data_IF_792362308981
#
_entry.id   IF_792362308981
#
_cell.length_a   1.000
_cell.length_b   1.000
_cell.length_c   1.000
_cell.angle_alpha   90.00
_cell.angle_beta   90.00
_cell.angle_gamma   90.00
#
_symmetry.space_group_name_H-M   'P 1'
#
loop_
_entity.id
_entity.type
_entity.pdbx_description
1 polymer ?
#
# COMPACT_ATOMS: atom_id res chain seq x y z
N UNK A 1 5.11 5.07 -22.75
CA UNK A 1 6.10 5.58 -21.93
C UNK A 1 6.04 6.43 -20.93
N UNK A 2 6.21 6.56 -19.47
CA UNK A 2 5.88 7.40 -18.73
C UNK A 2 6.79 7.39 -17.66
N UNK A 3 7.30 8.77 -17.40
CA UNK A 3 8.41 8.69 -16.16
C UNK A 3 7.40 8.55 -14.69
N UNK A 4 8.16 7.57 -13.86
CA UNK A 4 7.47 7.03 -12.66
C UNK A 4 8.56 7.15 -11.42
N UNK A 5 8.14 8.38 -10.38
CA UNK A 5 9.10 8.04 -9.29
C UNK A 5 8.27 7.42 -7.79
N UNK A 6 9.16 6.41 -7.61
CA UNK A 6 8.68 5.65 -6.61
C UNK A 6 8.64 5.71 -5.32
N UNK A 7 8.40 6.37 -4.13
CA UNK A 7 8.72 7.17 -2.84
C UNK A 7 8.17 6.58 -2.09
N UNK A 8 9.57 5.59 -1.49
CA UNK A 8 9.97 4.38 -0.62
C UNK A 8 9.89 3.27 -1.18
N UNK A 9 11.37 2.74 -0.99
CA UNK A 9 12.11 1.70 -1.21
C UNK A 9 11.64 0.26 -0.29
N UNK A 10 10.66 0.33 0.45
CA UNK A 10 10.11 -0.84 0.77
C UNK A 10 9.62 -2.27 0.15
N UNK A 11 9.03 -2.74 1.00
CA UNK A 11 8.44 -3.95 -0.05
C UNK A 11 8.04 -3.88 -1.28
N UNK A 12 6.66 -3.15 -0.29
CA UNK A 12 5.68 -2.56 -1.75
C UNK A 12 6.42 -1.64 -3.02
N UNK A 13 7.08 -0.62 -2.40
CA UNK A 13 7.84 0.31 -3.69
C UNK A 13 8.34 -0.16 -4.53
N UNK A 14 9.49 -1.00 -4.01
CA UNK A 14 10.32 -2.19 -4.67
C UNK A 14 9.50 -2.95 -5.72
N UNK A 15 8.49 -3.53 -5.11
CA UNK A 15 7.62 -4.70 -5.92
C UNK A 15 6.69 -3.47 -7.20
N UNK A 16 6.64 -2.63 -7.13
CA UNK A 16 5.76 -1.75 -7.88
C UNK A 16 6.99 -1.03 -8.63
N UNK A 17 7.89 -0.89 -8.09
CA UNK A 17 8.96 -0.42 -9.45
C UNK A 17 10.14 -0.95 -10.53
N UNK A 18 9.39 -2.58 -9.54
CA UNK A 18 10.02 -3.26 -11.01
C UNK A 18 8.42 -4.07 -11.73
N UNK A 19 7.66 -3.73 -11.36
CA UNK A 19 5.97 -3.81 -12.52
C UNK A 19 6.25 -2.49 -13.39
N UNK A 20 6.55 -1.13 -13.06
CA UNK A 20 6.23 -0.05 -13.40
C UNK A 20 7.76 -0.39 -14.38
N UNK A 21 8.73 -0.51 -14.23
CA UNK A 21 10.01 -0.73 -15.07
C UNK A 21 10.08 -2.03 -16.26
N UNK A 22 9.24 -3.16 -16.15
CA UNK A 22 8.46 -4.49 -16.80
C UNK A 22 7.58 -3.55 -17.44
N UNK A 23 6.51 -2.64 -17.53
CA UNK A 23 5.79 -2.36 -18.34
C UNK A 23 6.23 -1.35 -19.22
N UNK A 24 7.58 -0.99 -19.35
CA UNK A 24 8.54 -0.16 -20.11
C UNK A 24 8.75 1.30 -19.92
N UNK A 25 8.08 1.37 -18.26
CA UNK A 25 8.41 3.05 -17.87
C UNK A 25 10.02 3.07 -17.10
N UNK A 26 9.84 4.59 -17.32
CA UNK A 26 11.43 4.84 -17.06
C UNK A 26 11.08 5.11 -15.64
N UNK A 27 11.82 4.52 -14.57
CA UNK A 27 11.24 4.71 -13.13
C UNK A 27 12.26 4.78 -11.82
N UNK A 28 12.42 5.71 -10.68
CA UNK A 28 13.27 6.33 -9.92
C UNK A 28 12.95 5.88 -9.02
N UNK A 29 13.32 5.15 -8.40
CA UNK A 29 13.20 4.54 -6.54
C UNK A 29 13.81 4.96 -5.99
N UNK A 30 13.10 6.50 -5.11
CA UNK A 30 13.78 7.05 -3.58
C UNK A 30 13.79 6.26 -2.27
N UNK A 31 14.85 6.54 -1.81
CA UNK A 31 14.96 6.30 -0.64
C UNK A 31 16.12 6.75 0.50
N UNK A 32 15.60 7.79 1.68
CA UNK A 32 16.59 8.39 2.33
C UNK A 32 17.55 7.35 2.82
N UNK A 33 16.97 6.56 3.07
CA UNK A 33 18.63 5.46 3.62
C UNK A 33 19.62 4.79 3.34
N UNK A 34 20.74 5.84 3.75
CA UNK A 34 21.89 5.03 2.94
C UNK A 34 22.39 3.94 3.14
N UNK A 35 21.71 2.69 3.87
CA UNK A 35 21.87 1.77 3.96
C UNK A 35 21.17 0.76 2.76
N UNK A 36 19.78 0.71 2.63
CA UNK A 36 19.31 0.89 1.56
C UNK A 36 19.71 1.53 0.22
N UNK A 37 20.15 2.61 -0.01
CA UNK A 37 20.55 3.34 -1.31
C UNK A 37 21.89 2.10 -1.93
N UNK A 38 23.02 2.28 -0.48
CA UNK A 38 24.08 1.02 -1.08
C UNK A 38 23.40 -0.12 -1.27
N UNK A 39 22.75 -0.76 -0.70
CA UNK A 39 22.17 -2.43 -0.66
C UNK A 39 21.32 -2.48 -1.98
N UNK A 40 20.36 -1.18 -2.34
CA UNK A 40 19.97 -1.21 -3.96
C UNK A 40 20.33 -1.32 -4.59
N UNK A 41 21.96 -0.40 -5.09
CA UNK A 41 22.95 0.31 -6.32
C UNK A 41 23.38 -1.16 -6.19
N UNK A 42 24.13 -1.57 -5.07
CA UNK A 42 24.82 -2.73 -5.51
C UNK A 42 24.20 -4.08 -5.81
N UNK A 43 23.27 -4.56 -4.75
CA UNK A 43 22.56 -6.06 -4.99
C UNK A 43 21.52 -5.63 -6.10
N UNK A 44 21.02 -4.43 -6.51
CA UNK A 44 20.22 -4.57 -7.23
C UNK A 44 18.81 -5.76 -6.94
N UNK A 45 18.70 -5.35 -5.43
CA UNK A 45 17.60 -6.37 -4.96
C UNK A 45 17.30 -5.16 -3.31
N UNK A 46 16.04 -5.64 -2.75
CA UNK A 46 15.76 -5.17 -1.40
C UNK A 46 15.72 -6.62 -0.74
N UNK A 47 17.15 -6.80 -0.50
CA UNK A 47 17.28 -8.58 0.32
C UNK A 47 16.78 -8.24 1.58
N UNK A 48 16.38 -7.43 2.53
CA UNK A 48 15.75 -7.24 3.62
C UNK A 48 13.97 -7.45 3.56
N UNK A 49 13.67 -6.19 2.53
CA UNK A 49 11.57 -6.69 2.85
C UNK A 49 11.53 -7.08 1.60
N UNK A 50 12.13 -7.40 0.57
CA UNK A 50 11.51 -8.21 -0.42
C UNK A 50 12.67 -9.00 -1.17
N UNK A 51 12.81 -10.05 -0.65
CA UNK A 51 14.08 -10.80 -0.73
C UNK A 51 13.24 -12.08 -2.05
N UNK A 52 14.80 -12.18 -3.47
CA UNK A 52 14.51 -12.75 -4.04
C UNK A 52 13.59 -12.20 -5.33
N UNK A 53 13.41 -10.67 -5.19
CA UNK A 53 12.93 -10.42 -6.36
C UNK A 53 14.14 -9.15 -6.43
N UNK A 54 14.92 -9.06 -8.09
CA UNK A 54 15.98 -7.88 -8.80
C UNK A 54 15.01 -7.01 -8.83
N UNK A 55 15.82 -5.89 -9.23
CA UNK A 55 15.17 -4.89 -9.79
C UNK A 55 15.74 -5.04 -11.09
N UNK A 56 15.10 -4.63 -11.86
CA UNK A 56 15.28 -4.50 -13.76
C UNK A 56 16.76 -3.11 -13.88
N UNK A 57 17.73 -2.94 -14.41
CA UNK A 57 18.80 -2.28 -14.74
C UNK A 57 18.12 -0.64 -14.66
N UNK A 58 17.24 -0.70 -15.55
CA UNK A 58 16.83 0.30 -15.99
C UNK A 58 16.04 1.24 -14.52
N UNK A 59 16.38 0.92 -13.59
CA UNK A 59 15.64 1.36 -12.22
C UNK A 59 16.38 2.34 -11.78
N UNK A 60 16.20 3.69 -11.78
CA UNK A 60 17.24 4.77 -11.02
C UNK A 60 17.22 4.67 -9.58
N UNK A 61 18.05 4.66 -9.18
CA UNK A 61 18.00 4.68 -7.03
C UNK A 61 18.61 6.08 -7.01
N UNK A 62 17.49 6.67 -6.24
CA UNK A 62 17.71 8.14 -5.90
C UNK A 62 17.71 8.32 -4.31
N UNK A 63 18.63 9.08 -3.92
CA UNK A 63 18.82 9.61 -2.80
C UNK A 63 18.30 11.08 -2.53
N UNK A 64 18.47 12.15 -3.55
CA UNK A 64 17.71 13.18 -3.53
C UNK A 64 16.16 13.28 -3.76
N UNK A 65 15.44 13.65 -2.51
CA UNK A 65 13.94 13.53 -3.04
C UNK A 65 13.85 15.16 -4.38
N UNK A 66 14.40 15.43 -4.10
CA UNK A 66 13.96 17.18 -5.49
C UNK A 66 14.36 16.37 -6.85
N UNK A 67 15.85 15.64 -6.43
CA UNK A 67 15.85 15.05 -8.22
C UNK A 67 14.85 13.67 -8.48
N UNK A 68 14.16 12.80 -7.11
CA UNK A 68 13.39 11.96 -7.53
C UNK A 68 11.92 12.54 -8.02
N UNK A 69 11.69 13.55 -7.92
CA UNK A 69 10.30 14.42 -8.18
C UNK A 69 10.53 15.28 -9.74
N UNK A 70 11.70 15.61 -10.01
CA UNK A 70 12.00 16.57 -10.84
C UNK A 70 11.58 15.38 -12.55
N UNK A 71 10.85 16.52 -13.17
CA UNK A 71 9.82 16.08 -14.58
C UNK A 71 9.27 14.47 -15.01
N UNK A 72 8.77 14.41 -13.19
CA UNK A 72 8.02 12.97 -13.53
C UNK A 72 6.42 13.27 -14.21
N UNK A 73 6.05 12.15 -14.46
CA UNK A 73 4.35 11.82 -14.94
C UNK A 73 3.47 11.45 -13.70
N UNK A 74 3.82 10.62 -13.25
CA UNK A 74 3.60 10.08 -12.01
C UNK A 74 4.09 9.92 -10.69
N UNK A 75 3.98 10.37 -9.88
CA UNK A 75 4.86 10.29 -8.67
C UNK A 75 3.62 9.00 -7.10
N UNK A 76 4.29 7.65 -7.07
CA UNK A 76 3.88 6.83 -6.50
C UNK A 76 4.37 6.97 -4.96
N UNK A 77 3.68 7.21 -3.93
CA UNK A 77 3.81 7.09 -2.37
C UNK A 77 3.54 5.83 -1.94
N UNK A 78 4.69 5.11 -1.66
CA UNK A 78 4.75 4.01 -1.06
C UNK A 78 5.56 3.58 -0.02
N UNK A 79 6.06 4.90 0.98
CA UNK A 79 6.24 5.07 2.40
C UNK A 79 5.18 4.58 3.48
N UNK A 80 5.50 3.50 4.43
CA UNK A 80 4.75 3.35 5.56
C UNK A 80 3.84 4.65 5.98
N UNK A 81 2.41 4.10 6.40
CA UNK A 81 1.17 5.07 6.85
C UNK A 81 1.42 6.11 7.70
N UNK A 82 2.24 6.16 8.95
CA UNK A 82 2.34 6.85 10.11
C UNK A 82 3.82 7.62 9.31
N UNK A 83 4.49 8.17 8.05
CA UNK A 83 5.01 9.01 7.80
C UNK A 83 4.86 9.44 6.50
N UNK A 84 3.63 9.67 6.04
CA UNK A 84 3.04 9.69 4.68
C UNK A 84 2.82 11.65 4.85
N UNK A 85 2.02 12.04 5.84
CA UNK A 85 2.34 13.66 6.19
C UNK A 85 3.56 14.00 5.93
N UNK A 86 4.80 13.40 6.51
CA UNK A 86 5.80 14.52 7.12
C UNK A 86 6.40 14.21 5.57
N UNK A 87 6.46 13.39 4.55
CA UNK A 87 7.08 12.52 3.28
C UNK A 87 6.39 13.91 2.13
N UNK A 88 5.03 14.00 2.69
CA UNK A 88 4.29 14.78 1.66
C UNK A 88 4.35 16.24 1.92
N UNK A 89 4.62 16.82 2.76
CA UNK A 89 5.08 18.00 3.25
C UNK A 89 6.25 18.36 2.81
N UNK A 90 7.52 17.58 2.85
CA UNK A 90 8.52 17.47 2.67
C UNK A 90 8.70 17.15 0.79
N UNK A 91 7.79 16.80 0.01
CA UNK A 91 7.15 16.82 -1.31
C UNK A 91 7.10 18.32 -1.94
N UNK A 92 6.18 18.80 -1.22
CA UNK A 92 5.37 19.60 -1.53
C UNK A 92 6.13 20.91 -2.29
N UNK A 93 7.34 21.06 -2.06
CA UNK A 93 8.22 22.47 -2.92
C UNK A 93 8.62 22.06 -4.12
N UNK A 94 8.58 20.82 -4.21
CA UNK A 94 8.68 20.36 -5.81
C UNK A 94 7.61 19.57 -6.58
N UNK A 95 6.71 19.34 -6.43
CA UNK A 95 5.48 19.01 -6.89
C UNK A 95 4.83 20.16 -7.85
N UNK A 96 4.85 19.81 -9.26
CA UNK A 96 3.75 20.84 -9.79
C UNK A 96 2.21 20.96 -9.73
N UNK A 97 1.85 21.82 -10.35
CA UNK A 97 0.17 22.02 -10.43
C UNK A 97 -0.31 21.32 -11.40
N UNK A 98 -1.19 20.51 -10.71
CA UNK A 98 -1.94 18.93 -10.88
C UNK A 98 -1.19 17.97 -11.26
N UNK A 99 0.28 17.82 -10.64
CA UNK A 99 0.63 16.31 -10.70
C UNK A 99 0.08 15.39 -10.41
N UNK A 100 -0.08 14.36 -10.81
CA UNK A 100 -0.86 13.31 -10.19
C UNK A 100 0.90 12.39 -8.67
N UNK A 101 -0.38 12.02 -8.01
CA UNK A 101 -0.12 11.53 -7.17
C UNK A 101 -0.74 10.10 -6.82
N UNK A 102 -0.17 8.77 -6.41
CA UNK A 102 -0.83 7.68 -6.00
C UNK A 102 -0.61 6.97 -5.07
N UNK A 103 -1.11 7.39 -3.89
CA UNK A 103 -0.86 6.91 -2.52
C UNK A 103 -1.43 5.24 -2.82
N UNK A 104 -0.26 4.50 -2.23
CA UNK A 104 -0.07 2.68 -2.33
C UNK A 104 -0.12 2.64 -1.14
N UNK A 105 -0.13 3.48 0.01
CA UNK A 105 -0.03 3.12 1.41
C UNK A 105 -1.77 2.61 2.33
N UNK A 106 -1.40 1.70 3.16
CA UNK A 106 -2.63 1.59 3.47
C UNK A 106 -2.83 1.79 5.51
N UNK A 107 -3.66 2.57 5.69
CA UNK A 107 -3.78 2.88 7.16
C UNK A 107 -4.59 4.30 7.19
N UNK A 108 -4.58 4.92 8.14
CA UNK A 108 -5.29 5.94 8.32
C UNK A 108 -4.91 6.81 9.52
N UNK A 109 -4.73 7.95 9.54
CA UNK A 109 -3.51 8.96 10.13
C UNK A 109 -4.08 8.65 11.73
N UNK A 110 -3.44 8.37 12.79
CA UNK A 110 -3.33 7.82 14.12
C UNK A 110 -3.91 9.35 15.16
N UNK A 111 -3.44 10.65 14.50
CA UNK A 111 -4.30 11.58 15.19
C UNK A 111 -5.37 12.90 15.34
N UNK A 112 -5.99 12.30 13.55
CA UNK A 112 -6.80 13.27 13.06
C UNK A 112 -7.69 12.44 12.29
N UNK A 113 -7.51 10.90 12.09
CA UNK A 113 -7.99 9.97 11.84
C UNK A 113 -8.56 10.44 10.17
N UNK A 114 -7.50 10.73 9.48
CA UNK A 114 -7.88 11.40 8.23
C UNK A 114 -7.50 10.12 7.13
N UNK A 115 -7.74 9.96 6.32
CA UNK A 115 -7.20 9.37 5.28
C UNK A 115 -6.13 9.72 4.84
N UNK A 116 -5.24 8.42 4.00
CA UNK A 116 -4.01 8.98 3.80
C UNK A 116 -3.91 10.44 2.62
N UNK A 117 -4.47 10.06 1.79
CA UNK A 117 -5.16 10.90 0.58
C UNK A 117 -5.69 12.12 1.48
N UNK A 118 -6.78 12.53 1.85
CA UNK A 118 -6.86 13.83 2.60
C UNK A 118 -5.80 14.48 2.80
N UNK A 119 -4.52 13.86 4.00
CA UNK A 119 -3.90 14.19 4.51
C UNK A 119 -2.37 15.23 3.39
N UNK A 120 -2.16 13.67 1.75
CA UNK A 120 -1.55 14.53 1.06
C UNK A 120 -1.76 15.33 0.06
N UNK A 121 -3.52 15.48 0.01
CA UNK A 121 -3.69 16.89 -0.45
C UNK A 121 -3.95 18.05 0.28
N UNK A 122 -3.92 17.52 1.95
CA UNK A 122 -3.70 19.28 2.42
C UNK A 122 -2.05 19.29 2.75
N UNK A 123 -1.79 18.82 2.21
CA UNK A 123 0.33 19.09 2.45
C UNK A 123 0.59 19.53 0.64
N UNK A 124 -0.04 18.69 0.15
CA UNK A 124 0.09 19.32 -0.97
C UNK A 124 -1.72 19.84 -2.01
N UNK A 125 -1.75 21.01 -1.74
CA UNK A 125 -3.39 21.35 -2.18
C UNK A 125 -3.37 21.35 -3.82
N UNK A 126 -2.16 21.20 -4.63
CA UNK A 126 -2.37 21.37 -6.13
C UNK A 126 -2.26 20.09 -6.64
N UNK A 127 -1.43 19.32 -5.95
CA UNK A 127 -2.01 17.95 -6.52
C UNK A 127 -3.04 17.16 -7.14
N UNK A 128 -3.04 16.15 -7.94
CA UNK A 128 -4.21 15.51 -8.26
C UNK A 128 -4.21 13.85 -7.51
N UNK A 129 -4.56 13.98 -6.02
CA UNK A 129 -4.91 12.30 -5.39
C UNK A 129 -4.90 11.55 -6.12
N UNK A 130 -4.55 10.10 -5.95
CA UNK A 130 -5.51 8.94 -6.91
C UNK A 130 -4.95 7.95 -5.79
N UNK A 131 -5.18 6.74 -5.89
CA UNK A 131 -5.33 5.56 -4.61
C UNK A 131 -5.25 4.50 -5.50
N UNK A 132 -4.44 3.29 -5.25
CA UNK A 132 -4.03 2.16 -5.47
C UNK A 132 -4.28 1.28 -4.60
N UNK A 133 -5.18 0.06 -4.22
CA UNK A 133 -5.53 -0.79 -3.32
C UNK A 133 -6.00 -1.90 -4.39
N UNK A 134 -5.92 -3.14 -3.05
CA UNK A 134 -6.72 -4.18 -3.59
C UNK A 134 -5.39 -5.19 -3.02
N UNK A 135 -5.86 -7.01 -3.00
CA UNK A 135 -5.00 -8.19 -2.72
C UNK A 135 -3.88 -7.77 -3.88
N UNK A 136 -3.11 -7.65 -3.13
CA UNK A 136 -1.53 -7.55 -3.30
C UNK A 136 -0.14 -7.45 -2.35
N UNK A 137 0.03 -8.18 -2.07
CA UNK A 137 1.40 -8.86 -1.59
C UNK A 137 2.44 -8.66 -2.55
N UNK A 138 3.50 -7.41 -1.64
CA UNK A 138 4.58 -7.56 -2.56
C UNK A 138 5.29 -8.25 -2.97
N UNK A 139 5.23 -9.71 -2.35
CA UNK A 139 6.35 -10.44 -2.66
C UNK A 139 5.46 -11.74 -3.80
N UNK A 140 4.43 -11.35 -4.06
CA UNK A 140 3.70 -12.41 -5.18
C UNK A 140 3.64 -11.15 -6.55
N UNK A 141 3.59 -10.00 -6.30
CA UNK A 141 3.48 -8.61 -7.49
C UNK A 141 5.27 -8.55 -7.54
N UNK A 142 6.19 -8.71 -6.97
CA UNK A 142 7.40 -8.64 -7.29
C UNK A 142 8.08 -9.97 -8.32
N UNK A 143 7.06 -10.64 -8.15
CA UNK A 143 7.28 -12.45 -8.35
C UNK A 143 6.72 -12.21 -10.07
N UNK A 144 5.82 -11.37 -10.03
CA UNK A 144 4.87 -11.06 -11.01
C UNK A 144 3.78 -12.68 -11.32
N UNK A 145 3.76 -12.85 -9.97
CA UNK A 145 1.99 -13.64 -9.94
C UNK A 145 0.80 -12.90 -10.20
N UNK A 146 -0.05 -13.35 -10.40
CA UNK A 146 -1.27 -12.98 -11.28
C UNK A 146 -1.85 -12.19 -10.32
N UNK A 147 -2.04 -10.77 -10.24
CA UNK A 147 -2.60 -9.87 -9.11
C UNK A 147 -3.57 -8.87 -9.82
N UNK A 148 -4.98 -8.72 -8.84
CA UNK A 148 -6.24 -7.61 -9.20
C UNK A 148 -5.81 -6.28 -8.26
N UNK A 149 -6.09 -5.27 -8.68
CA UNK A 149 -5.94 -4.09 -7.88
C UNK A 149 -7.75 -3.37 -8.63
N UNK A 150 -7.34 -2.15 -7.70
CA UNK A 150 -8.21 -0.80 -8.12
C UNK A 150 -7.57 0.60 -8.12
N UNK A 151 -7.83 1.27 -9.30
CA UNK A 151 -7.01 2.45 -9.54
C UNK A 151 -8.22 3.04 -8.61
N UNK A 152 -8.31 4.27 -8.21
CA UNK A 152 -9.10 5.27 -7.47
C UNK A 152 -8.73 7.16 -7.67
N UNK A 153 -9.74 7.26 -8.84
CA UNK A 153 -9.27 8.68 -8.90
C UNK A 153 -10.70 9.91 -9.00
N UNK A 154 -10.28 10.61 -8.82
CA UNK A 154 -11.26 11.46 -9.26
C UNK A 154 -12.02 12.22 -10.85
N UNK A 155 -11.09 12.11 -11.36
CA UNK A 155 -11.21 12.05 -12.80
C UNK A 155 -10.99 10.67 -13.36
N UNK A 156 -11.94 10.36 -14.17
CA UNK A 156 -12.32 9.05 -15.04
C UNK A 156 -10.81 9.03 -16.26
N UNK A 157 -10.67 9.81 -16.80
CA UNK A 157 -9.56 10.23 -17.91
C UNK A 157 -8.23 9.70 -16.75
N UNK A 158 -7.72 10.55 -15.44
CA UNK A 158 -6.65 9.86 -14.72
C UNK A 158 -6.84 8.18 -14.43
N UNK A 159 -7.93 7.87 -14.00
CA UNK A 159 -8.24 6.09 -13.44
C UNK A 159 -7.66 5.66 -14.92
N UNK A 160 -8.10 6.07 -15.95
CA UNK A 160 -7.92 5.04 -17.13
C UNK A 160 -6.60 5.17 -17.48
N UNK A 161 -5.86 6.24 -17.72
CA UNK A 161 -4.38 6.86 -17.71
C UNK A 161 -3.88 5.65 -16.33
N UNK A 162 -3.80 5.81 -15.64
CA UNK A 162 -2.88 5.03 -14.47
C UNK A 162 -3.35 3.78 -14.25
N UNK A 163 -4.25 3.24 -14.76
CA UNK A 163 -4.57 1.93 -15.39
C UNK A 163 -4.19 1.33 -16.51
N UNK A 164 -3.63 1.47 -17.37
CA UNK A 164 -2.89 1.75 -18.46
C UNK A 164 -1.36 1.89 -18.20
N UNK A 165 -0.51 2.38 -17.27
CA UNK A 165 0.33 2.80 -16.54
C UNK A 165 0.54 1.56 -15.50
N UNK A 166 -0.07 1.11 -14.87
CA UNK A 166 0.27 -0.14 -14.04
C UNK A 166 -0.22 -1.89 -14.31
N UNK A 167 -1.34 -1.14 -15.57
CA UNK A 167 -1.33 -2.86 -15.99
C UNK A 167 -1.15 -3.31 -16.70
N UNK A 168 -0.25 -5.02 -17.42
CA UNK A 168 -0.37 -6.10 -17.61
C UNK A 168 -0.49 -6.96 -17.61
N UNK A 169 -0.10 -8.14 -18.20
CA UNK A 169 -0.78 -9.20 -18.59
C UNK A 169 -0.90 -10.05 -17.36
N UNK A 170 0.02 -9.89 -16.06
CA UNK A 170 -0.29 -10.76 -14.63
C UNK A 170 -0.55 -9.68 -13.85
N UNK A 171 -0.80 -8.29 -13.79
CA UNK A 171 -1.11 -7.39 -13.22
C UNK A 171 -2.54 -6.43 -13.48
N UNK A 172 -3.43 -7.00 -13.57
CA UNK A 172 -5.08 -6.66 -13.94
C UNK A 172 -5.59 -5.17 -12.93
N UNK A 173 -5.65 -4.28 -13.15
CA UNK A 173 -6.29 -2.88 -12.76
C UNK A 173 -7.83 -2.57 -13.51
N UNK A 174 -7.98 -2.49 -12.05
CA UNK A 174 -9.82 -2.05 -12.66
C UNK A 174 -9.79 -0.34 -11.74
N UNK A 175 -10.59 0.42 -12.65
CA UNK A 175 -10.99 1.99 -12.42
C UNK A 175 -11.96 1.65 -11.48
N UNK A 176 -12.35 3.00 -10.32
CA UNK A 176 -13.02 3.31 -9.59
C UNK A 176 -12.97 4.79 -9.27
N UNK A 177 -14.54 6.02 -8.74
CA UNK A 177 -14.32 6.89 -8.48
C UNK A 177 -14.56 7.32 -6.55
N UNK A 178 -14.49 6.28 -6.42
CA UNK A 178 -14.61 5.81 -4.78
C UNK A 178 -13.01 5.92 -4.09
N UNK A 179 -12.71 7.09 -4.19
CA UNK A 179 -11.16 7.23 -3.57
C UNK A 179 -11.49 6.76 -1.68
N UNK A 180 -13.01 7.42 -1.53
CA UNK A 180 -12.81 7.13 0.26
C UNK A 180 -12.91 5.35 0.73
N UNK A 181 -13.63 4.79 -0.32
CA UNK A 181 -14.06 3.77 -0.02
C UNK A 181 -13.33 2.60 -0.44
N UNK A 182 -12.07 2.51 -1.15
CA UNK A 182 -10.81 2.00 -1.71
C UNK A 182 -10.23 2.35 -0.12
N UNK A 183 -9.72 3.52 0.35
CA UNK A 183 -8.35 3.81 0.68
C UNK A 183 -9.29 3.00 1.97
N UNK A 184 -9.82 3.18 2.75
CA UNK A 184 -11.17 1.97 4.15
C UNK A 184 -10.98 1.20 3.90
N UNK A 185 -10.97 0.79 2.86
CA UNK A 185 -11.09 -1.49 2.71
C UNK A 185 -9.64 -1.28 3.52
N UNK A 186 -8.78 -0.49 2.57
CA UNK A 186 -7.30 -0.88 2.68
C UNK A 186 -6.68 -0.83 4.12
N UNK A 187 -7.12 0.00 4.76
CA UNK A 187 -7.07 0.52 5.91
C UNK A 187 -7.23 -0.18 7.41
N UNK A 188 -9.01 -0.53 7.41
CA UNK A 188 -9.54 -1.24 8.18
C UNK A 188 -9.62 -2.87 8.44
N UNK A 189 -9.19 -3.50 7.28
CA UNK A 189 -8.96 -4.52 7.04
C UNK A 189 -7.66 -5.35 7.58
N UNK A 190 -6.68 -4.32 8.14
CA UNK A 190 -5.81 -4.42 8.74
C UNK A 190 -5.99 -4.66 10.29
N UNK A 191 -6.82 -4.16 10.42
CA UNK A 191 -7.48 -4.36 12.08
C UNK A 191 -7.92 -6.47 12.37
N UNK A 192 -8.92 -6.67 11.61
CA UNK A 192 -9.87 -7.74 11.30
C UNK A 192 -7.95 -8.81 10.65
N UNK A 193 -7.30 -8.26 10.23
CA UNK A 193 -6.38 -9.52 9.71
C UNK A 193 -5.36 -9.66 11.09
N UNK A 194 -5.25 -8.26 12.04
CA UNK A 194 -4.94 -8.55 13.90
C UNK A 194 -5.81 -9.50 14.11
N UNK A 195 -6.98 -9.32 14.77
CA UNK A 195 -7.80 -10.31 15.03
C UNK A 195 -7.74 -11.85 14.74
N UNK A 196 -7.80 -11.85 13.43
CA UNK A 196 -7.39 -13.65 12.54
C UNK A 196 -6.52 -14.00 13.22
N UNK A 197 -5.40 -13.19 12.99
CA UNK A 197 -4.02 -13.69 13.64
C UNK A 197 -4.00 -14.04 15.21
N UNK A 198 -5.17 -13.25 15.66
CA UNK A 198 -5.15 -13.77 17.61
C UNK A 198 -6.16 -14.94 17.56
N UNK A 199 -6.69 -15.26 16.94
CA UNK A 199 -7.95 -16.34 16.59
C UNK A 199 -6.83 -17.65 16.53
N UNK A 200 -6.06 -17.39 15.27
CA UNK A 200 -5.37 -18.80 14.79
C UNK A 200 -4.56 -18.50 16.02
N UNK A 201 -3.55 -17.86 16.70
CA UNK A 201 -2.76 -17.89 17.96
C UNK A 201 -3.12 -18.58 19.22
N UNK A 202 -4.73 -18.35 19.22
CA UNK A 202 -5.28 -18.63 20.07
C UNK A 202 -5.74 -20.74 19.79
N UNK A 203 -5.53 -21.03 18.75
CA UNK A 203 -6.05 -22.30 18.28
C UNK A 203 -7.14 -22.96 17.86
N UNK A 204 -8.18 -21.48 17.86
CA UNK A 204 -9.43 -21.42 17.32
C UNK A 204 -9.35 -21.70 15.97
N UNK A 205 -10.16 -22.49 15.46
CA UNK A 205 -10.51 -22.86 13.95
C UNK A 205 -10.75 -22.32 12.98
N UNK A 206 -11.06 -22.70 11.81
CA UNK A 206 -11.29 -21.76 10.33
C UNK A 206 -12.64 -21.69 10.40
N UNK A 207 -13.91 -22.33 11.59
CA UNK A 207 -15.04 -21.64 11.61
C UNK A 207 -14.97 -20.10 12.52
N UNK A 208 -14.23 -20.14 12.98
CA UNK A 208 -14.04 -19.06 14.10
C UNK A 208 -13.55 -17.97 13.75
N UNK A 209 -12.62 -18.21 12.30
CA UNK A 209 -12.35 -16.86 11.54
C UNK A 209 -13.00 -16.72 10.46
N UNK A 210 -13.60 -17.40 9.94
CA UNK A 210 -14.67 -17.21 8.86
C UNK A 210 -16.01 -16.02 8.96
N UNK A 211 -16.20 -16.88 10.45
CA UNK A 211 -17.15 -16.02 11.47
C UNK A 211 -16.50 -14.33 11.53
N UNK A 212 -15.25 -14.05 12.13
CA UNK A 212 -14.54 -13.25 12.09
C UNK A 212 -14.68 -12.38 11.09
N UNK A 213 -14.29 -12.77 10.10
CA UNK A 213 -14.29 -12.33 8.48
C UNK A 213 -15.10 -12.16 8.24
N UNK A 214 -16.43 -12.78 8.57
CA UNK A 214 -18.21 -12.37 7.87
C UNK A 214 -18.29 -10.99 8.94
N UNK A 215 -18.01 -10.75 10.01
CA UNK A 215 -18.67 -9.79 10.60
C UNK A 215 -17.71 -8.72 10.66
N UNK A 216 -16.69 -9.20 10.67
CA UNK A 216 -15.59 -7.93 9.78
C UNK A 216 -15.75 -7.13 9.13
N UNK A 217 -16.21 -7.72 7.68
CA UNK A 217 -16.64 -6.92 6.57
C UNK A 217 -17.70 -6.67 6.60
N UNK A 218 -18.80 -6.89 7.56
CA UNK A 218 -20.17 -6.23 7.53
C UNK A 218 -19.45 -4.92 8.47
N UNK A 219 -19.18 -4.98 9.31
CA UNK A 219 -18.33 -3.45 9.88
C UNK A 219 -17.78 -2.45 9.77
N UNK A 220 -16.46 -2.90 8.85
CA UNK A 220 -16.11 -2.08 7.90
C UNK A 220 -16.88 -1.90 6.88
N UNK A 221 -17.81 -2.33 6.45
CA UNK A 221 -19.07 -1.51 5.49
C UNK A 221 -19.76 -0.79 5.93
N UNK A 222 -20.34 -1.05 6.89
CA UNK A 222 -21.05 0.32 7.85
C UNK A 222 -20.14 1.57 8.39
N UNK A 223 -18.75 1.15 8.76
CA UNK A 223 -17.78 2.33 8.75
C UNK A 223 -17.70 3.62 8.22
N UNK A 224 -17.10 2.25 6.64
CA UNK A 224 -16.57 3.01 5.39
C UNK A 224 -17.98 4.10 4.80
N UNK A 225 -19.47 3.30 5.11
CA UNK A 225 -20.44 4.25 4.29
C UNK A 225 -20.92 5.15 5.40
N UNK A 226 -20.28 5.41 6.62
CA UNK A 226 -21.03 6.50 7.23
C UNK A 226 -19.54 7.60 7.57
N UNK A 227 -18.45 7.02 6.61
CA UNK A 227 -17.23 8.48 6.30
C UNK A 227 -17.23 8.51 4.88
N UNK A 228 -18.44 8.03 3.93
CA UNK A 228 -18.59 8.70 2.60
C UNK A 228 -18.12 7.42 1.58
N UNK A 229 -17.73 5.99 1.96
CA UNK A 229 -17.83 5.32 0.85
C UNK A 229 -18.97 4.31 0.31
N UNK A 230 -18.36 4.06 -0.80
CA UNK A 230 -20.02 3.40 -1.49
C UNK A 230 -19.86 1.90 -0.94
N UNK A 231 -20.70 0.99 -0.66
CA UNK A 231 -21.21 -0.33 0.03
C UNK A 231 -20.71 -0.81 -1.02
N UNK A 232 -20.49 -1.19 -2.68
CA UNK A 232 -19.68 -1.92 -3.30
C UNK A 232 -18.60 -2.05 -3.22
N UNK A 233 -18.02 -0.76 -2.83
CA UNK A 233 -16.67 -0.69 -2.70
C UNK A 233 -15.95 -2.24 -1.83
N UNK A 234 -16.73 -2.04 -0.63
CA UNK A 234 -16.74 -3.27 0.15
C UNK A 234 -16.86 -4.40 -0.01
N UNK A 235 -17.40 -5.27 -0.59
CA UNK A 235 -18.21 -6.06 -1.66
C UNK A 235 -17.04 -6.50 -2.50
N UNK A 236 -16.02 -5.43 -3.31
CA UNK A 236 -14.94 -5.69 -4.05
C UNK A 236 -13.86 -5.86 -3.74
N UNK A 237 -12.56 -5.68 -4.12
CA UNK A 237 -11.23 -5.96 -4.41
C UNK A 237 -10.71 -5.23 -3.27
N UNK A 238 -10.84 -4.25 -2.94
CA UNK A 238 -10.22 -3.07 -1.65
C UNK A 238 -11.24 -3.70 -0.49
N UNK A 239 -12.28 -4.30 -0.37
CA UNK A 239 -12.74 -4.92 0.66
C UNK A 239 -12.56 -6.27 0.95
N UNK A 240 -14.00 -6.94 0.74
CA UNK A 240 -13.40 -8.69 0.57
C UNK A 240 -12.14 -8.73 0.17
N UNK A 241 -11.94 -9.19 -1.01
CA UNK A 241 -10.67 -9.59 -1.75
C UNK A 241 -9.76 -9.39 -0.82
N UNK A 242 -9.05 -7.95 -0.19
CA UNK A 242 -7.88 -7.76 0.38
C UNK A 242 -7.78 -8.05 1.75
N UNK A 243 -9.47 -8.02 2.11
CA UNK A 243 -9.73 -8.97 3.50
C UNK A 243 -8.68 -10.15 3.54
N UNK A 244 -9.49 -11.37 2.76
CA UNK A 244 -9.38 -12.59 2.31
C UNK A 244 -8.18 -13.11 2.51
N UNK A 245 -7.49 -12.40 1.70
CA UNK A 245 -5.99 -12.49 1.33
C UNK A 245 -4.99 -11.90 2.59
N UNK A 246 -5.45 -10.94 3.47
CA UNK A 246 -4.77 -10.58 4.26
C UNK A 246 -4.94 -11.11 5.89
N UNK A 247 -6.06 -11.77 5.98
CA UNK A 247 -6.59 -12.84 7.15
C UNK A 247 -5.93 -14.33 7.19
N UNK A 248 -5.29 -14.94 5.60
CA UNK A 248 -5.13 -16.10 5.48
C UNK A 248 -3.50 -16.10 5.12
N UNK A 249 -2.90 -14.92 4.97
CA UNK A 249 -1.96 -15.03 3.78
C UNK A 249 -0.65 -15.33 4.83
N UNK A 250 0.14 -16.29 4.78
CA UNK A 250 1.52 -16.15 5.87
C UNK A 250 2.40 -14.84 5.31
N UNK A 251 2.08 -14.37 4.71
CA UNK A 251 3.11 -12.40 4.45
C UNK A 251 2.19 -11.82 4.59
N UNK A 252 0.98 -12.01 5.14
CA UNK A 252 0.37 -10.20 6.43
C UNK A 252 1.33 -10.57 7.34
N UNK A 253 2.08 -9.25 7.44
CA UNK A 253 2.01 -8.97 8.87
C UNK A 253 1.17 -8.66 10.43
N UNK A 254 0.04 -8.18 9.88
CA UNK A 254 -1.07 -8.60 10.60
C UNK A 254 -1.36 -9.40 11.25
N UNK A 255 -1.42 -10.35 10.35
CA UNK A 255 -1.96 -11.91 10.75
C UNK A 255 -0.91 -11.92 11.79
N UNK A 256 0.86 -12.20 11.36
CA UNK A 256 1.53 -12.88 12.30
C UNK A 256 1.85 -11.82 13.42
N UNK A 257 1.37 -10.39 13.71
CA UNK A 257 1.61 -9.98 14.98
C UNK A 257 0.60 -10.26 15.52
N UNK A 258 -0.53 -10.35 14.84
CA UNK A 258 -1.99 -11.11 15.99
C UNK A 258 -1.72 -12.78 16.15
N UNK A 259 -0.80 -13.36 15.42
CA UNK A 259 -0.57 -14.77 16.25
C UNK A 259 -0.14 -14.75 17.32
N UNK A 260 1.07 -13.97 17.29
CA UNK A 260 2.29 -14.22 17.91
C UNK A 260 1.56 -13.17 19.45
N UNK A 261 0.40 -12.24 19.30
CA UNK A 261 -0.36 -11.92 20.64
C UNK A 261 -1.13 -12.79 20.80
N UNK A 262 -1.65 -13.75 19.97
CA UNK A 262 -2.38 -14.85 20.32
C UNK A 262 -1.78 -16.53 20.97
N UNK A 263 -0.10 -16.21 21.02
CA UNK A 263 0.63 -17.56 21.83
C UNK A 263 1.00 -16.59 23.48
N UNK A 264 0.54 -14.86 23.79
CA UNK A 264 0.81 -14.63 24.70
C UNK A 264 1.83 -13.37 24.67
N UNK A 265 2.28 -13.01 23.49
CA UNK A 265 3.12 -11.56 23.25
C UNK A 265 2.45 -10.36 23.35
N UNK A 266 2.93 -9.43 24.38
CA UNK A 266 1.95 -7.94 24.17
C UNK A 266 2.61 -7.64 22.73
N UNK A 267 1.75 -6.38 22.26
CA UNK A 267 1.77 -5.80 20.98
C UNK A 267 2.91 -5.58 20.47
N UNK A 268 3.80 -4.66 21.73
CA UNK A 268 4.94 -4.29 21.18
C UNK A 268 5.99 -5.46 21.10
N UNK A 269 5.94 -6.29 21.72
CA UNK A 269 6.94 -7.60 21.67
C UNK A 269 6.28 -8.31 20.02
N UNK A 270 5.57 -8.63 19.83
CA UNK A 270 4.91 -8.97 18.69
C UNK A 270 5.42 -7.78 17.38
N UNK A 271 5.08 -6.54 17.55
CA UNK A 271 5.80 -5.54 16.10
C UNK A 271 7.17 -5.80 16.17
N UNK A 272 8.50 -5.77 17.56
CA UNK A 272 9.43 -6.20 17.35
C UNK A 272 10.09 -7.36 16.66
N UNK A 273 9.11 -8.49 17.16
CA UNK A 273 9.56 -9.95 16.40
C UNK A 273 8.70 -9.56 14.63
N UNK A 274 8.10 -9.11 14.46
CA UNK A 274 7.64 -8.47 12.83
C UNK A 274 8.73 -7.46 11.96
N UNK A 275 9.34 -6.90 13.26
CA UNK A 275 10.51 -5.93 12.00
C UNK A 275 9.94 -5.59 11.05
N UNK A 276 8.87 -4.96 11.14
CA UNK A 276 8.01 -4.30 9.80
C UNK A 276 7.00 -3.52 10.64
N UNK A 277 6.71 -2.45 10.15
CA UNK A 277 5.32 -2.05 10.09
C UNK A 277 3.65 -2.45 10.21
N UNK A 278 3.37 -3.03 11.46
CA UNK A 278 1.87 -3.16 11.76
C UNK A 278 0.87 -2.42 11.93
N UNK A 279 0.42 -2.39 10.63
CA UNK A 279 -0.61 -0.88 10.47
C UNK A 279 -1.93 -1.17 10.75
N UNK A 280 -1.94 -2.83 11.42
CA UNK A 280 -3.62 -2.78 12.37
C UNK A 280 -3.54 -2.73 13.55
N UNK A 281 -1.92 -2.31 14.08
CA UNK A 281 -1.92 -1.88 15.40
C UNK A 281 -2.24 -0.11 15.55
N UNK A 282 -1.72 0.42 14.59
CA UNK A 282 -2.01 1.81 14.24
C UNK A 282 -3.00 2.32 14.11
N UNK A 283 -4.28 1.22 13.60
CA UNK A 283 -5.60 1.74 13.18
C UNK A 283 -6.53 1.19 14.14
N UNK A 284 -6.23 0.35 15.33
CA UNK A 284 -6.91 0.19 16.24
C UNK A 284 -7.66 0.84 17.48
#
# INVERSE_FOLDING_TARGET
MKKVSVIGAGSWGSALAVLLANNGHEVTLWTHDPHEIEMLSTKREQVEKLPGVKLPDNIMIEADLKTALTDEDVVVMAVPSPVVRMVAKQMSPFIKDGQIIVNVAKGIEDVTYKTLSDIIEEEIPNAEVCVLSGPSHAEEVGRGIPTTVVVGAKNKETAEMLQDVFMNKVFRVYTSSDIVGIELGGALKNVIALAAGTVDGLGYGDNTKAALMTRGIAELTRLGEALGGKPETFSGLTGVGDLIVTCTSVHSRNRKAGYLMGKGMTAEEAMKEVKMVVEGVYSA
#
